data_IF_638961196567
#
_entry.id   IF_638961196567
#
_cell.length_a   1.000
_cell.length_b   1.000
_cell.length_c   1.000
_cell.angle_alpha   90.00
_cell.angle_beta   90.00
_cell.angle_gamma   90.00
#
_symmetry.space_group_name_H-M   'P 1'
#
loop_
_entity.id
_entity.type
_entity.pdbx_description
1 polymer ?
#
# COMPACT_ATOMS: atom_id res chain seq x y z
N UNK A 1 -11.14 -53.57 9.25
CA UNK A 1 -12.27 -52.72 8.52
C UNK A 1 -12.39 -51.12 8.54
N UNK A 2 -11.82 -50.46 7.57
CA UNK A 2 -12.01 -48.96 7.96
C UNK A 2 -13.64 -48.13 6.82
N UNK A 3 -14.59 -48.39 6.82
CA UNK A 3 -15.68 -47.49 6.67
C UNK A 3 -15.38 -46.23 5.47
N UNK A 4 -15.35 -45.95 4.58
CA UNK A 4 -14.92 -44.70 3.70
C UNK A 4 -16.47 -44.21 3.93
N UNK A 5 -16.60 -42.88 4.49
CA UNK A 5 -18.46 -42.08 4.38
C UNK A 5 -17.62 -41.22 2.95
N UNK A 6 -18.40 -41.95 1.47
CA UNK A 6 -18.89 -40.74 0.32
C UNK A 6 -19.77 -39.53 0.72
N UNK A 7 -19.35 -38.45 0.82
CA UNK A 7 -20.03 -37.04 1.09
C UNK A 7 -20.37 -36.92 -0.13
N UNK A 8 -21.20 -36.52 -0.67
CA UNK A 8 -21.84 -36.49 -2.22
C UNK A 8 -21.83 -34.96 -2.12
N UNK A 9 -21.03 -34.25 -3.00
CA UNK A 9 -21.36 -32.73 -3.45
C UNK A 9 -22.78 -32.74 -4.52
N UNK A 10 -23.77 -31.84 -3.89
CA UNK A 10 -24.84 -31.50 -4.42
C UNK A 10 -24.53 -30.84 -5.23
N UNK A 11 -24.42 -30.71 -6.81
CA UNK A 11 -24.46 -29.39 -7.84
C UNK A 11 -25.39 -28.78 -7.57
N UNK A 12 -25.79 -27.20 -7.80
CA UNK A 12 -27.00 -26.64 -7.53
C UNK A 12 -26.67 -25.72 -8.81
N UNK A 13 -27.30 -26.03 -9.99
CA UNK A 13 -27.59 -25.51 -11.23
C UNK A 13 -28.58 -24.17 -11.23
N UNK A 14 -28.49 -23.31 -11.36
CA UNK A 14 -29.11 -21.91 -11.32
C UNK A 14 -28.81 -21.01 -12.81
N UNK A 15 -29.77 -21.92 -13.57
CA UNK A 15 -29.99 -20.84 -14.97
C UNK A 15 -30.59 -20.02 -15.32
N UNK A 16 -30.24 -19.22 -15.90
CA UNK A 16 -30.39 -18.68 -16.74
C UNK A 16 -31.66 -17.21 -16.69
N UNK A 17 -31.28 -16.31 -16.64
CA UNK A 17 -32.37 -15.42 -17.15
C UNK A 17 -32.09 -14.28 -18.14
N UNK A 18 -32.24 -14.28 -19.68
CA UNK A 18 -31.74 -13.37 -20.75
C UNK A 18 -33.71 -12.70 -20.52
N UNK A 19 -33.20 -11.20 -20.17
CA UNK A 19 -34.31 -10.49 -21.49
C UNK A 19 -33.64 -9.21 -21.34
N UNK A 20 -34.03 -9.16 -22.78
CA UNK A 20 -33.45 -8.15 -23.46
C UNK A 20 -34.43 -6.88 -23.33
N UNK A 21 -33.93 -5.62 -23.73
CA UNK A 21 -34.91 -4.42 -24.16
C UNK A 21 -33.97 -3.87 -24.85
N UNK A 22 -34.12 -3.86 -26.02
CA UNK A 22 -33.11 -3.05 -27.13
C UNK A 22 -34.19 -1.61 -26.95
N UNK A 23 -34.10 -0.47 -26.68
CA UNK A 23 -34.56 0.89 -27.15
C UNK A 23 -33.90 1.56 -27.83
N UNK A 24 -34.41 1.65 -29.38
CA UNK A 24 -34.03 2.61 -29.93
C UNK A 24 -34.39 4.18 -29.94
N UNK A 25 -33.87 4.74 -30.22
CA UNK A 25 -34.40 6.24 -30.87
C UNK A 25 -33.57 7.01 -31.59
N UNK A 26 -33.72 6.80 -32.61
CA UNK A 26 -33.38 7.72 -33.92
C UNK A 26 -33.58 9.21 -33.67
N UNK A 27 -33.32 10.49 -33.66
CA UNK A 27 -33.58 11.28 -34.20
C UNK A 27 -32.57 12.24 -34.80
N UNK A 28 -32.36 12.47 -35.37
CA UNK A 28 -32.67 13.47 -36.63
C UNK A 28 -31.70 14.96 -36.95
N UNK A 29 -31.03 15.15 -37.99
CA UNK A 29 -29.93 15.75 -38.09
C UNK A 29 -30.85 17.00 -38.15
N UNK A 30 -30.32 18.41 -38.01
CA UNK A 30 -30.15 19.43 -38.73
C UNK A 30 -29.23 20.46 -37.89
N UNK A 31 -27.72 20.61 -38.41
CA UNK A 31 -27.39 21.93 -39.71
C UNK A 31 -26.92 23.24 -39.02
N UNK A 32 -25.77 23.09 -39.37
CA UNK A 32 -24.63 24.58 -39.43
C UNK A 32 -24.93 25.40 -38.49
N UNK A 33 -23.72 25.33 -37.80
CA UNK A 33 -22.92 27.16 -37.52
C UNK A 33 -21.66 26.58 -37.47
N UNK A 34 -20.71 27.19 -37.92
CA UNK A 34 -19.48 27.52 -37.93
C UNK A 34 -18.97 28.57 -36.69
N UNK A 35 -18.38 28.05 -36.00
CA UNK A 35 -17.20 29.07 -35.57
C UNK A 35 -17.03 28.82 -34.08
N UNK A 36 -16.17 28.05 -34.03
CA UNK A 36 -14.25 28.77 -33.25
C UNK A 36 -13.52 28.32 -32.94
N UNK A 37 -12.14 27.65 -33.14
CA UNK A 37 -11.51 26.72 -32.54
C UNK A 37 -10.87 27.79 -31.29
N UNK A 38 -11.31 27.74 -30.11
CA UNK A 38 -10.24 27.84 -28.81
C UNK A 38 -10.93 27.82 -27.06
N UNK A 39 -11.31 26.53 -27.18
CA UNK A 39 -11.95 26.33 -25.81
C UNK A 39 -11.68 25.11 -25.34
N UNK A 40 -10.01 24.71 -25.44
CA UNK A 40 -9.39 23.30 -24.54
C UNK A 40 -9.71 24.10 -23.13
N UNK A 41 -10.87 23.08 -22.90
CA UNK A 41 -11.27 23.00 -21.43
C UNK A 41 -10.19 22.42 -20.99
N UNK A 42 -9.18 22.80 -20.47
CA UNK A 42 -8.09 22.19 -19.13
C UNK A 42 -8.93 21.88 -18.08
N UNK A 43 -9.28 21.04 -17.96
CA UNK A 43 -9.90 20.16 -17.30
C UNK A 43 -8.59 20.33 -15.70
N UNK A 44 -8.82 21.25 -14.94
CA UNK A 44 -8.68 21.16 -13.71
C UNK A 44 -8.39 20.00 -12.99
N UNK A 45 -7.61 19.71 -13.30
CA UNK A 45 -7.52 17.98 -12.35
C UNK A 45 -7.78 18.87 -11.17
N UNK A 46 -8.72 18.82 -10.01
CA UNK A 46 -9.22 19.00 -9.01
C UNK A 46 -8.01 18.27 -7.86
N UNK A 47 -7.05 18.78 -7.36
CA UNK A 47 -6.75 18.44 -6.42
C UNK A 47 -7.19 18.08 -5.37
N UNK A 48 -7.64 16.38 -5.83
CA UNK A 48 -8.55 16.33 -4.59
C UNK A 48 -7.53 15.22 -3.63
N UNK A 49 -7.06 16.62 -2.52
CA UNK A 49 -6.39 15.90 -1.06
C UNK A 49 -6.84 14.44 -0.86
N UNK A 50 -5.46 13.52 -0.99
CA UNK A 50 -5.74 12.33 -0.52
C UNK A 50 -5.64 11.91 1.09
N UNK A 51 -6.43 11.71 1.44
CA UNK A 51 -7.06 11.74 2.84
C UNK A 51 -6.09 10.51 2.91
N UNK A 52 -4.43 10.96 3.62
CA UNK A 52 -3.60 9.82 4.34
C UNK A 52 -3.97 9.84 5.78
N UNK A 53 -4.13 8.55 6.30
CA UNK A 53 -3.96 8.62 7.87
C UNK A 53 -2.71 8.68 8.27
N UNK A 54 -1.31 7.75 7.81
CA UNK A 54 -0.31 8.00 7.83
C UNK A 54 0.59 9.40 7.63
N UNK A 55 -0.10 10.37 7.46
CA UNK A 55 0.34 11.28 6.29
C UNK A 55 1.62 12.12 7.17
N UNK A 56 2.76 12.75 7.44
CA UNK A 56 3.76 13.33 8.40
C UNK A 56 4.53 12.08 9.59
N UNK A 57 4.05 11.00 9.63
CA UNK A 57 4.59 9.84 9.98
C UNK A 57 5.70 8.92 9.39
N UNK A 58 6.72 8.44 10.48
CA UNK A 58 7.68 8.04 10.18
C UNK A 58 7.76 6.78 11.14
N UNK A 59 8.14 5.39 10.40
CA UNK A 59 8.22 4.13 11.25
C UNK A 59 9.82 3.66 11.09
N UNK A 60 10.44 2.53 12.08
CA UNK A 60 11.55 2.56 12.00
C UNK A 60 11.13 0.86 11.80
N UNK A 61 11.83 -0.23 10.89
CA UNK A 61 11.42 -1.59 11.06
C UNK A 61 12.43 -2.17 11.88
N UNK A 62 11.24 -3.47 12.62
CA UNK A 62 11.99 -3.64 13.76
C UNK A 62 12.50 -5.71 13.39
N UNK A 63 13.13 -5.93 14.01
CA UNK A 63 14.02 -7.01 13.55
C UNK A 63 12.91 -8.09 15.16
N UNK A 64 12.81 -9.23 14.69
CA UNK A 64 12.53 -10.24 15.53
C UNK A 64 13.74 -11.00 15.78
N UNK A 65 14.09 -11.11 17.09
CA UNK A 65 14.62 -11.78 17.67
C UNK A 65 14.82 -13.43 17.96
N UNK A 66 15.67 -14.49 17.99
CA UNK A 66 15.41 -15.66 18.36
C UNK A 66 14.16 -16.04 19.14
N UNK A 67 14.45 -15.48 20.14
CA UNK A 67 13.43 -15.11 21.29
C UNK A 67 12.19 -14.39 21.49
N UNK A 68 11.98 -14.04 20.32
CA UNK A 68 10.65 -12.76 19.92
C UNK A 68 10.68 -12.22 20.20
N UNK A 69 12.02 -11.28 20.92
CA UNK A 69 12.09 -10.11 21.28
C UNK A 69 11.70 -9.30 19.99
N UNK A 70 11.27 -7.91 19.77
CA UNK A 70 12.19 -7.29 19.07
C UNK A 70 12.88 -5.98 19.60
N UNK A 71 13.64 -5.99 18.14
CA UNK A 71 14.78 -4.89 18.42
C UNK A 71 14.66 -4.00 17.27
N UNK A 72 15.28 -2.62 17.27
CA UNK A 72 16.26 -1.97 16.37
C UNK A 72 17.15 -1.76 15.93
N UNK A 73 17.49 -2.57 14.94
CA UNK A 73 18.93 -2.52 14.25
C UNK A 73 19.40 -1.06 14.00
N UNK A 74 20.32 -0.54 14.13
CA UNK A 74 20.86 0.71 13.79
C UNK A 74 21.76 0.41 13.08
N UNK A 75 22.47 0.92 11.75
CA UNK A 75 23.58 0.32 10.88
C UNK A 75 24.35 1.79 10.96
N UNK A 76 25.88 1.44 10.79
CA UNK A 76 26.89 2.46 10.89
C UNK A 76 26.45 3.19 9.25
N UNK A 77 26.40 4.60 9.35
CA UNK A 77 25.76 5.25 7.90
C UNK A 77 27.03 6.70 7.97
N UNK A 78 28.00 6.36 7.23
CA UNK A 78 29.31 7.54 7.35
C UNK A 78 29.98 7.22 9.03
N UNK A 79 30.98 7.48 9.04
CA UNK A 79 32.16 7.19 10.33
C UNK A 79 31.76 7.72 11.77
N UNK A 80 30.64 8.54 11.82
CA UNK A 80 30.01 8.61 12.86
C UNK A 80 28.42 8.88 13.53
N UNK A 81 27.82 8.43 11.63
CA UNK A 81 26.38 8.81 11.92
C UNK A 81 25.71 6.93 11.71
N UNK A 82 24.80 6.86 12.31
CA UNK A 82 23.63 5.86 12.87
C UNK A 82 22.52 6.18 11.30
N UNK A 83 22.24 5.07 10.82
CA UNK A 83 20.61 5.30 10.28
C UNK A 83 19.98 3.41 10.50
N UNK A 84 18.47 4.26 10.39
CA UNK A 84 17.90 3.01 10.62
C UNK A 84 16.64 2.58 9.86
N UNK A 85 16.84 1.37 9.01
CA UNK A 85 15.33 0.78 8.21
C UNK A 85 14.40 1.76 8.39
N UNK A 86 13.92 2.45 7.86
CA UNK A 86 12.61 3.26 7.45
C UNK A 86 11.70 3.39 6.91
N UNK A 87 10.22 4.03 7.18
CA UNK A 87 9.51 4.34 6.35
C UNK A 87 8.27 5.23 6.83
N UNK A 88 8.74 6.20 5.37
CA UNK A 88 8.18 7.56 5.90
C UNK A 88 6.97 7.75 4.97
N UNK A 89 5.78 8.41 5.40
CA UNK A 89 4.77 8.90 4.69
C UNK A 89 4.61 10.45 5.04
N UNK A 90 4.47 11.31 3.97
CA UNK A 90 3.81 12.64 3.72
C UNK A 90 2.78 12.43 3.55
N UNK A 91 2.14 13.96 2.83
CA UNK A 91 1.05 14.00 2.42
C UNK A 91 0.23 13.08 1.05
N UNK A 92 1.86 12.90 0.55
CA UNK A 92 1.22 12.37 -0.70
C UNK A 92 2.47 11.46 -1.44
N UNK A 93 3.22 10.96 -0.47
CA UNK A 93 4.30 10.33 -1.18
C UNK A 93 4.59 9.44 0.07
N UNK A 94 5.10 7.99 0.04
CA UNK A 94 5.74 6.97 0.16
C UNK A 94 6.93 7.12 0.27
N UNK A 95 8.06 7.04 1.51
CA UNK A 95 9.58 6.36 1.16
C UNK A 95 10.00 5.02 1.95
N UNK A 96 10.04 4.26 1.43
CA UNK A 96 10.16 3.19 2.00
C UNK A 96 12.14 2.89 1.99
N UNK A 97 13.01 3.18 3.24
CA UNK A 97 13.96 3.12 3.40
C UNK A 97 14.42 1.96 4.20
N UNK A 98 13.80 0.54 3.55
CA UNK A 98 14.51 -0.36 4.17
C UNK A 98 15.64 -0.87 3.44
N UNK A 99 16.08 -0.55 2.31
CA UNK A 99 17.10 0.09 1.89
C UNK A 99 17.68 0.89 2.39
N UNK A 100 18.69 1.37 3.27
CA UNK A 100 19.02 2.55 3.98
C UNK A 100 19.79 3.37 2.41
N UNK A 101 20.50 2.62 2.07
CA UNK A 101 21.43 3.43 0.54
C UNK A 101 20.95 3.84 -0.30
N UNK A 102 19.76 3.09 -0.78
CA UNK A 102 18.78 3.07 -1.51
C UNK A 102 17.45 2.90 -1.47
N UNK A 103 16.67 4.58 -0.64
CA UNK A 103 15.54 4.02 -0.54
C UNK A 103 14.34 4.38 -2.02
N UNK A 104 12.98 3.76 -1.53
CA UNK A 104 12.28 3.74 -2.78
C UNK A 104 11.20 4.92 -2.26
N UNK A 105 10.96 5.49 -3.65
CA UNK A 105 10.07 6.61 -3.28
C UNK A 105 8.93 6.25 -4.42
N UNK A 106 8.05 6.49 -3.86
CA UNK A 106 6.43 5.86 -4.45
C UNK A 106 5.33 7.52 -3.61
N UNK A 107 4.90 7.35 -5.17
CA UNK A 107 3.58 8.64 -5.39
C UNK A 107 2.82 8.11 -4.65
N UNK A 108 1.49 8.85 -3.79
CA UNK A 108 0.37 7.95 -3.44
C UNK A 108 -0.70 8.09 -4.41
N UNK A 109 -1.22 7.54 -5.08
CA UNK A 109 -2.19 7.61 -5.61
C UNK A 109 -3.78 7.41 -5.16
N UNK A 110 -3.84 6.44 -4.13
CA UNK A 110 -4.66 6.50 -3.53
C UNK A 110 -5.06 5.34 -2.17
N UNK A 111 -5.73 6.18 -1.38
CA UNK A 111 -5.40 5.51 0.25
C UNK A 111 -7.23 4.94 0.21
N UNK A 112 -7.33 3.42 0.99
CA UNK A 112 -8.73 3.16 1.07
C UNK A 112 -8.53 1.96 2.52
N UNK A 113 -9.21 2.57 3.33
CA UNK A 113 -9.69 2.03 4.55
C UNK A 113 -10.57 0.47 4.73
N UNK A 114 -10.19 -0.41 5.38
CA UNK A 114 -11.45 -1.42 5.46
C UNK A 114 -11.36 -1.81 7.17
N UNK A 115 -11.88 -1.80 7.53
CA UNK A 115 -11.90 -1.69 8.99
C UNK A 115 -11.00 -0.79 9.25
N UNK A 116 -9.74 -2.29 10.07
CA UNK A 116 -8.51 -1.48 10.56
C UNK A 116 -7.34 -1.49 9.49
N UNK A 117 -7.76 -1.86 8.25
CA UNK A 117 -6.35 -2.29 7.19
C UNK A 117 -6.54 -0.71 6.20
N UNK A 118 -5.35 -0.42 6.42
CA UNK A 118 -4.77 1.01 5.65
C UNK A 118 -4.50 0.10 3.87
N UNK A 119 -4.84 0.39 2.97
CA UNK A 119 -4.25 -0.13 1.74
C UNK A 119 -4.03 1.23 0.80
N UNK A 120 -2.41 1.40 0.45
CA UNK A 120 -2.06 2.24 -0.38
C UNK A 120 -1.90 1.79 -1.74
N UNK A 121 -2.51 2.38 -2.38
CA UNK A 121 -2.41 2.51 -4.20
C UNK A 121 -1.43 3.32 -4.49
N UNK A 122 -0.12 2.54 -5.02
CA UNK A 122 1.40 3.41 -4.96
C UNK A 122 2.02 3.48 -6.23
N UNK A 123 2.41 4.19 -6.97
CA UNK A 123 3.33 4.22 -8.03
C UNK A 123 4.71 4.90 -7.89
N UNK A 124 5.75 4.45 -8.70
CA UNK A 124 7.40 4.29 -8.14
C UNK A 124 7.49 5.52 -8.94
N UNK A 125 8.22 6.33 -8.36
CA UNK A 125 8.48 7.73 -8.81
C UNK A 125 9.59 7.56 -10.26
N UNK A 126 10.54 6.86 -10.11
CA UNK A 126 11.51 6.65 -10.64
C UNK A 126 10.82 5.39 -12.22
N UNK A 127 10.04 4.69 -11.74
CA UNK A 127 9.53 4.22 -12.82
C UNK A 127 8.08 3.73 -12.59
N UNK A 128 7.10 4.62 -13.06
CA UNK A 128 5.57 5.11 -13.05
C UNK A 128 4.68 3.78 -13.40
N UNK A 129 5.62 3.23 -14.93
CA UNK A 129 5.23 1.82 -14.88
C UNK A 129 4.67 0.87 -13.54
N UNK A 130 5.31 0.94 -12.81
CA UNK A 130 5.95 -0.27 -11.55
C UNK A 130 4.53 0.30 -10.61
N UNK A 131 3.33 -0.08 -10.43
CA UNK A 131 2.41 0.25 -9.50
C UNK A 131 2.49 -1.21 -8.07
N UNK A 132 2.18 -0.54 -7.35
CA UNK A 132 2.10 -1.53 -6.12
C UNK A 132 0.53 -1.43 -5.15
N UNK A 133 0.67 -2.38 -4.38
CA UNK A 133 -0.48 -1.99 -2.72
C UNK A 133 -0.01 -2.36 -2.20
N UNK A 134 0.42 -1.46 -1.17
CA UNK A 134 0.78 -2.19 0.28
C UNK A 134 -0.20 -1.85 1.24
N UNK A 135 -0.40 -2.66 2.21
CA UNK A 135 -1.53 -3.20 3.28
C UNK A 135 -0.67 -2.85 5.10
N UNK A 136 -1.19 -2.27 5.23
CA UNK A 136 -0.65 -1.56 6.59
C UNK A 136 -1.99 -1.78 7.91
N UNK A 137 -1.47 -2.62 8.68
CA UNK A 137 -2.53 -2.16 10.02
C UNK A 137 -1.50 -1.30 11.08
N UNK A 138 -2.29 0.15 11.69
CA UNK A 138 -1.55 0.72 12.36
C UNK A 138 -2.48 0.44 13.78
N UNK A 139 -2.05 -0.09 14.92
CA UNK A 139 -2.31 0.17 16.23
C UNK A 139 -1.81 1.50 16.64
N UNK A 140 -2.49 2.70 16.84
CA UNK A 140 -1.47 3.87 17.53
C UNK A 140 -0.96 3.52 18.67
N UNK A 141 -1.94 3.07 19.36
CA UNK A 141 -1.96 3.09 21.16
C UNK A 141 -0.95 2.34 21.51
N UNK A 142 0.23 1.73 20.65
CA UNK A 142 1.52 0.86 20.68
C UNK A 142 2.17 1.63 19.98
N UNK A 143 1.72 2.48 19.07
CA UNK A 143 2.75 2.75 17.61
C UNK A 143 3.39 1.63 17.02
N UNK A 144 2.55 0.79 16.69
CA UNK A 144 3.27 -0.86 15.85
C UNK A 144 2.19 -0.07 14.63
N UNK A 145 2.89 -0.40 13.56
CA UNK A 145 2.78 -0.51 12.19
C UNK A 145 2.94 -1.91 11.78
N UNK A 146 1.90 -2.78 11.56
CA UNK A 146 2.12 -3.91 10.50
C UNK A 146 1.97 -3.47 8.90
N UNK A 147 3.40 -4.27 8.24
CA UNK A 147 2.92 -4.15 6.86
C UNK A 147 2.92 -5.64 6.46
N UNK A 148 1.85 -5.96 5.45
CA UNK A 148 1.84 -6.85 4.68
C UNK A 148 2.12 -7.27 3.25
N UNK A 149 2.98 -8.21 3.04
CA UNK A 149 3.33 -8.49 1.60
C UNK A 149 2.63 -9.60 1.46
N UNK A 150 1.52 -10.09 0.48
CA UNK A 150 0.67 -10.68 -0.10
C UNK A 150 1.91 -11.53 -1.07
N UNK A 151 2.26 -12.44 -1.10
CA UNK A 151 2.65 -13.32 -2.24
C UNK A 151 2.78 -14.42 -2.70
N UNK A 152 3.03 -14.95 -3.83
CA UNK A 152 1.86 -16.77 -4.18
C UNK A 152 2.44 -17.77 -3.10
N UNK A 153 3.53 -17.61 -2.53
CA UNK A 153 4.41 -18.55 -1.87
C UNK A 153 4.19 -18.81 -0.60
N UNK A 154 3.92 -17.16 -0.15
CA UNK A 154 4.15 -17.07 1.52
C UNK A 154 3.65 -15.43 1.67
N UNK A 155 3.10 -14.96 2.40
CA UNK A 155 3.10 -14.15 3.03
C UNK A 155 3.68 -13.39 4.14
N UNK A 156 4.01 -12.56 3.96
CA UNK A 156 5.10 -11.71 4.88
C UNK A 156 4.86 -10.61 5.96
N UNK A 157 5.03 -10.73 7.14
CA UNK A 157 4.76 -9.20 7.67
C UNK A 157 5.96 -8.50 8.32
N UNK A 158 6.11 -7.40 8.22
CA UNK A 158 7.19 -6.36 8.45
C UNK A 158 6.58 -5.88 9.97
N UNK A 159 7.58 -5.65 10.93
CA UNK A 159 7.13 -4.68 11.83
C UNK A 159 7.59 -3.54 12.47
N UNK A 160 6.84 -2.80 12.34
CA UNK A 160 7.76 -1.36 12.77
C UNK A 160 7.23 -0.53 14.07
N UNK A 161 7.82 0.70 14.30
CA UNK A 161 7.61 1.20 15.11
C UNK A 161 7.78 2.83 14.91
N UNK A 162 6.60 3.71 15.30
CA UNK A 162 6.53 4.95 15.85
C UNK A 162 7.45 5.29 15.51
N UNK A 163 8.26 6.47 15.39
CA UNK A 163 9.74 6.83 15.55
C UNK A 163 9.79 7.87 17.03
N UNK A 164 8.66 8.35 17.40
CA UNK A 164 8.32 8.95 18.42
C UNK A 164 8.14 7.76 19.79
N UNK A 165 7.87 6.73 19.50
CA UNK A 165 8.08 5.48 20.31
C UNK A 165 9.61 4.70 20.44
N UNK A 166 10.02 4.89 19.48
CA UNK A 166 11.16 4.23 19.20
C UNK A 166 12.28 3.85 20.51
N UNK A 167 12.27 4.76 21.21
CA UNK A 167 13.12 4.40 22.25
C UNK A 167 12.41 3.67 23.30
N UNK A 168 11.24 2.79 23.28
CA UNK A 168 10.96 1.84 24.27
C UNK A 168 11.43 0.23 23.39
N UNK A 169 12.60 0.07 22.73
CA UNK A 169 12.89 -0.67 21.88
C UNK A 169 14.33 -0.69 22.24
N UNK A 170 14.73 -2.05 22.35
CA UNK A 170 16.04 -2.14 22.81
C UNK A 170 16.99 -2.06 21.24
N UNK A 171 17.94 -0.99 21.39
CA UNK A 171 19.00 -1.20 19.87
C UNK A 171 20.14 -1.59 19.93
N UNK A 172 20.34 -2.36 18.80
CA UNK A 172 21.39 -3.16 18.30
C UNK A 172 22.24 -2.47 17.14
N UNK A 173 23.25 -2.76 17.48
CA UNK A 173 23.96 -2.22 16.78
C UNK A 173 24.04 -3.34 15.44
N UNK A 174 24.11 -2.82 14.19
CA UNK A 174 24.28 -4.31 12.94
C UNK A 174 25.86 -4.19 12.45
N UNK A 175 25.91 -5.53 12.35
CA UNK A 175 27.53 -5.68 12.19
C UNK A 175 27.34 -5.83 10.56
N UNK A 176 28.28 -4.95 9.87
CA UNK A 176 28.75 -5.07 8.65
C UNK A 176 28.86 -5.89 7.97
N UNK A 177 28.28 -7.27 7.71
CA UNK A 177 28.80 -8.21 7.27
C UNK A 177 29.78 -8.21 6.20
N UNK A 178 30.96 -8.09 5.98
CA UNK A 178 32.18 -7.87 5.27
C UNK A 178 31.95 -8.65 4.18
#
# INVERSE_FOLDING_TARGET
MKKQKKQKIKLLLISLFLIGTVSSCKNVVNDNTEKDPLNESLSIESDTKINNPLANKKFYYLDKEENGELTLSIFPYLEDDYDMAKIIFTDSMLIDGRNIMEPYEWKIERVSQQDSLLIYHLQMMENPENQKTFYFYYNEKKGILYRKLYRKDRDTTFILIDSLKSNSVRKVKAELIP
#
